data_IF_473552694969
#
_entry.id   IF_473552694969
#
_cell.length_a   1.000
_cell.length_b   1.000
_cell.length_c   1.000
_cell.angle_alpha   90.00
_cell.angle_beta   90.00
_cell.angle_gamma   90.00
#
_symmetry.space_group_name_H-M   'P 1'
#
loop_
_entity.id
_entity.type
_entity.pdbx_description
1 polymer ?
#
# COMPACT_ATOMS: atom_id res chain seq x y z
N UNK A 1 14.81 3.74 4.38
CA UNK A 1 14.84 2.92 3.40
C UNK A 1 15.25 3.45 1.94
N UNK A 2 16.26 3.48 1.36
CA UNK A 2 16.03 3.77 -0.05
C UNK A 2 15.69 2.92 -1.44
N UNK A 3 14.60 3.09 -2.16
CA UNK A 3 14.26 1.95 -2.71
C UNK A 3 14.63 2.27 -4.11
N UNK A 4 15.22 1.23 -4.72
CA UNK A 4 15.49 1.24 -6.15
C UNK A 4 14.29 0.56 -6.78
N UNK A 5 13.84 1.20 -8.29
CA UNK A 5 12.48 0.40 -9.06
C UNK A 5 13.63 0.10 -10.25
N UNK A 6 13.32 -1.26 -10.63
CA UNK A 6 13.76 -1.50 -12.02
C UNK A 6 12.76 -2.07 -12.69
N UNK A 7 12.47 -1.12 -13.82
CA UNK A 7 12.19 -1.72 -14.79
C UNK A 7 12.48 -2.85 -15.71
N UNK A 8 11.77 -4.13 -15.69
CA UNK A 8 12.33 -5.09 -16.31
C UNK A 8 11.20 -5.31 -17.81
N UNK A 9 11.80 -5.62 -18.75
CA UNK A 9 11.18 -6.17 -20.10
C UNK A 9 10.64 -7.49 -20.14
N UNK A 10 9.39 -7.08 -19.91
CA UNK A 10 8.62 -8.37 -19.87
C UNK A 10 7.93 -9.11 -21.26
N UNK A 11 7.85 -9.90 -21.84
CA UNK A 11 6.13 -10.23 -22.58
C UNK A 11 5.19 -9.92 -22.37
N UNK A 12 4.80 -9.52 -23.63
CA UNK A 12 3.75 -8.48 -23.70
C UNK A 12 2.44 -9.46 -22.81
N UNK A 13 1.80 -9.26 -22.25
CA UNK A 13 0.47 -9.94 -21.40
C UNK A 13 -0.71 -9.92 -22.38
N UNK A 14 -1.18 -11.21 -21.85
CA UNK A 14 -2.34 -11.38 -22.78
C UNK A 14 -3.91 -10.89 -21.75
N UNK A 15 -4.91 -11.03 -22.38
CA UNK A 15 -6.08 -10.79 -21.38
C UNK A 15 -6.28 -10.12 -20.55
N UNK A 16 -6.23 -8.83 -21.32
CA UNK A 16 -6.64 -7.26 -20.81
C UNK A 16 -7.13 -6.50 -21.81
N UNK A 17 -8.20 -5.20 -21.59
CA UNK A 17 -8.57 -4.44 -22.42
C UNK A 17 -8.06 -3.33 -21.70
N UNK A 18 -7.71 -2.26 -22.77
CA UNK A 18 -7.33 -0.69 -22.40
C UNK A 18 -8.50 -0.21 -21.35
N UNK A 19 -9.54 -0.32 -21.99
CA UNK A 19 -10.65 0.23 -20.96
C UNK A 19 -11.18 -0.19 -19.79
N UNK A 20 -10.42 -1.69 -19.48
CA UNK A 20 -10.55 -2.40 -18.55
C UNK A 20 -9.74 -1.82 -17.51
N UNK A 21 -8.32 -1.47 -18.08
CA UNK A 21 -7.51 -0.74 -16.93
C UNK A 21 -7.46 0.54 -16.97
N UNK A 22 -8.05 1.14 -17.38
CA UNK A 22 -8.15 2.87 -17.29
C UNK A 22 -9.46 2.58 -16.05
N UNK A 23 -10.25 1.71 -16.18
CA UNK A 23 -11.28 2.01 -14.64
C UNK A 23 -10.48 1.21 -13.70
N UNK A 24 -9.31 0.09 -13.85
CA UNK A 24 -8.78 -0.01 -12.73
C UNK A 24 -8.09 0.82 -11.90
N UNK A 25 -7.53 1.65 -13.12
CA UNK A 25 -6.47 2.68 -12.64
C UNK A 25 -7.41 4.14 -12.35
N UNK A 26 -8.51 4.63 -12.49
CA UNK A 26 -9.55 5.23 -11.90
C UNK A 26 -10.18 4.70 -10.62
N UNK A 27 -10.58 3.91 -10.22
CA UNK A 27 -10.75 3.71 -9.14
C UNK A 27 -9.95 3.21 -8.12
N UNK A 28 -8.39 2.86 -8.16
CA UNK A 28 -7.58 2.49 -7.48
C UNK A 28 -7.20 4.10 -7.32
N UNK A 29 -6.88 4.84 -8.14
CA UNK A 29 -5.96 5.91 -8.03
C UNK A 29 -6.84 7.22 -7.56
N UNK A 30 -8.11 7.24 -8.15
CA UNK A 30 -8.67 7.93 -7.95
C UNK A 30 -9.91 8.19 -6.26
N UNK A 31 -10.41 6.77 -6.54
CA UNK A 31 -11.95 6.87 -5.87
C UNK A 31 -11.66 6.24 -4.59
N UNK A 32 -10.36 5.19 -4.31
CA UNK A 32 -9.71 4.68 -2.53
C UNK A 32 -8.77 5.64 -2.68
N UNK A 33 -7.66 6.16 -3.45
CA UNK A 33 -6.41 6.97 -2.54
C UNK A 33 -6.41 8.36 -2.66
N UNK A 34 -7.91 8.61 -3.78
CA UNK A 34 -8.02 10.26 -3.76
C UNK A 34 -6.78 11.14 -4.18
N UNK A 35 -6.23 10.49 -5.54
CA UNK A 35 -4.81 11.56 -5.50
C UNK A 35 -5.38 12.24 -6.85
N UNK A 36 -5.87 13.42 -6.56
CA UNK A 36 -6.91 13.99 -7.27
C UNK A 36 -6.06 14.85 -8.53
N UNK A 37 -4.70 15.42 -7.80
CA UNK A 37 -4.16 15.96 -8.70
C UNK A 37 -2.74 15.27 -9.77
N UNK A 38 -3.27 13.95 -9.56
CA UNK A 38 -2.21 13.18 -10.51
C UNK A 38 -3.02 12.78 -11.78
N UNK A 39 -2.14 13.82 -12.75
CA UNK A 39 -2.65 13.97 -14.48
C UNK A 39 -1.72 13.06 -14.98
N UNK A 40 -2.34 11.73 -15.58
CA UNK A 40 -1.37 10.77 -16.15
C UNK A 40 -1.50 10.76 -17.56
N UNK A 41 -2.53 12.15 -18.04
CA UNK A 41 -3.00 12.42 -19.86
C UNK A 41 -1.57 13.62 -19.82
N UNK A 42 -1.49 13.68 -21.61
CA UNK A 42 0.26 14.30 -21.79
C UNK A 42 -0.85 15.80 -21.95
N UNK A 43 0.35 16.48 -21.81
CA UNK A 43 -0.40 18.27 -21.61
C UNK A 43 -0.66 18.27 -23.31
N UNK A 44 -1.83 19.03 -22.63
CA UNK A 44 -2.45 20.18 -23.57
C UNK A 44 -3.63 19.36 -24.46
N UNK A 45 -4.05 17.74 -23.99
CA UNK A 45 -4.75 16.96 -24.88
C UNK A 45 -5.64 16.99 -23.96
N UNK A 46 -7.31 17.52 -24.00
CA UNK A 46 -8.31 17.21 -24.11
C UNK A 46 -8.88 15.53 -23.73
N UNK A 47 -8.97 14.75 -25.03
CA UNK A 47 -9.58 14.12 -25.31
C UNK A 47 -8.22 13.35 -26.09
N UNK A 48 -7.20 12.37 -24.54
CA UNK A 48 -5.94 11.82 -25.45
C UNK A 48 -6.43 10.06 -24.56
N UNK A 49 -5.42 9.54 -24.64
CA UNK A 49 -5.62 8.03 -23.62
C UNK A 49 -4.65 8.84 -22.65
N UNK A 50 -4.54 7.73 -21.80
CA UNK A 50 -3.24 7.79 -20.52
C UNK A 50 -1.94 7.98 -21.40
N UNK A 51 -0.96 8.63 -20.55
CA UNK A 51 0.00 7.94 -21.65
C UNK A 51 0.84 6.74 -20.90
N UNK A 52 0.51 6.17 -19.42
CA UNK A 52 0.56 4.82 -19.35
C UNK A 52 -0.91 4.00 -19.15
N UNK A 53 -0.69 2.43 -18.84
CA UNK A 53 -1.88 2.01 -18.45
C UNK A 53 -0.94 0.81 -17.48
N UNK A 54 -1.76 0.45 -16.31
CA UNK A 54 -1.34 0.04 -15.39
C UNK A 54 -2.21 -1.21 -15.16
N UNK A 55 -1.54 -2.55 -15.29
CA UNK A 55 -1.87 -3.89 -15.49
C UNK A 55 -1.87 -4.24 -13.90
N UNK A 56 -2.46 -4.79 -12.69
CA UNK A 56 -2.13 -5.68 -11.98
C UNK A 56 -2.09 -6.83 -11.92
N UNK A 57 -0.90 -7.22 -11.42
CA UNK A 57 -0.52 -8.70 -11.94
C UNK A 57 -0.71 -9.56 -10.35
N UNK A 58 -1.71 -10.49 -10.35
CA UNK A 58 -1.70 -11.62 -9.79
C UNK A 58 -1.22 -12.88 -10.63
N UNK A 59 -0.14 -13.47 -9.75
CA UNK A 59 0.53 -15.06 -10.63
C UNK A 59 0.43 -16.13 -9.66
N UNK A 60 0.01 -17.12 -10.40
CA UNK A 60 -0.07 -18.33 -9.54
C UNK A 60 1.37 -19.39 -10.10
N UNK A 61 2.19 -19.51 -8.97
CA UNK A 61 3.42 -20.23 -8.88
C UNK A 61 2.89 -21.47 -9.43
N UNK A 62 3.61 -21.97 -10.83
CA UNK A 62 3.19 -23.73 -10.98
C UNK A 62 4.15 -24.32 -10.07
N UNK A 63 4.44 -25.18 -9.36
CA UNK A 63 5.18 -26.31 -9.44
C UNK A 63 5.68 -27.02 -10.33
N UNK A 64 6.85 -27.10 -10.88
CA UNK A 64 6.76 -28.48 -12.03
C UNK A 64 6.23 -29.65 -11.16
N UNK A 65 5.93 -30.52 -11.52
CA UNK A 65 5.89 -32.26 -11.16
C UNK A 65 7.04 -32.68 -11.23
N UNK A 66 8.23 -31.96 -12.15
CA UNK A 66 8.87 -33.43 -12.24
C UNK A 66 10.35 -33.14 -11.57
N UNK A 67 10.81 -32.72 -10.23
CA UNK A 67 11.32 -32.74 -9.71
C UNK A 67 10.66 -33.50 -8.50
N UNK A 68 10.38 -34.43 -8.69
CA UNK A 68 10.46 -35.49 -7.19
C UNK A 68 11.17 -36.62 -7.53
N UNK A 69 12.29 -36.46 -7.43
CA UNK A 69 13.30 -37.87 -7.15
C UNK A 69 14.27 -36.81 -5.80
N UNK A 70 13.92 -37.55 -4.50
CA UNK A 70 14.94 -37.55 -3.47
C UNK A 70 15.06 -36.09 -2.86
N UNK A 71 14.11 -35.62 -2.15
CA UNK A 71 14.49 -34.79 -0.99
C UNK A 71 13.77 -35.49 0.62
N UNK A 72 13.86 -35.89 1.30
CA UNK A 72 13.47 -37.02 2.72
C UNK A 72 13.41 -35.34 3.37
N UNK A 73 11.62 -34.59 3.20
CA UNK A 73 11.57 -33.89 4.72
C UNK A 73 10.03 -34.18 4.74
N UNK A 74 10.05 -34.90 5.90
CA UNK A 74 8.90 -35.46 6.40
C UNK A 74 7.76 -34.04 7.20
N UNK A 75 7.20 -33.95 6.99
CA UNK A 75 5.92 -32.95 7.52
C UNK A 75 4.62 -33.90 7.94
N UNK A 76 4.53 -34.56 8.90
CA UNK A 76 3.68 -35.43 9.15
C UNK A 76 2.45 -34.30 9.90
N UNK A 77 1.23 -34.54 9.03
CA UNK A 77 -0.11 -34.03 9.32
C UNK A 77 -0.75 -35.33 9.44
N UNK A 78 -0.66 -35.58 10.52
CA UNK A 78 -1.89 -36.18 11.00
C UNK A 78 -3.63 -35.84 10.69
N UNK A 79 -4.04 -35.94 10.01
CA UNK A 79 -5.47 -35.61 9.79
C UNK A 79 -6.34 -36.87 9.52
N UNK A 80 -7.14 -37.07 10.43
CA UNK A 80 -7.97 -38.66 10.07
C UNK A 80 -9.36 -38.27 9.16
N UNK A 81 -9.47 -39.89 8.45
CA UNK A 81 -10.60 -39.99 7.71
C UNK A 81 -12.01 -39.72 8.10
N UNK A 82 -13.08 -38.75 7.45
CA UNK A 82 -14.04 -39.58 7.39
C UNK A 82 -14.35 -38.89 5.83
N UNK A 83 -14.70 -40.31 5.44
CA UNK A 83 -15.29 -40.84 3.64
C UNK A 83 -16.59 -40.02 3.89
N UNK A 84 -17.24 -39.22 2.86
CA UNK A 84 -18.51 -39.28 2.09
C UNK A 84 -18.18 -38.89 0.42
N UNK A 85 -18.01 -40.38 -0.16
CA UNK A 85 -18.00 -40.26 -1.52
C UNK A 85 -19.46 -39.77 -2.08
N UNK A 86 -19.73 -38.81 -2.71
CA UNK A 86 -20.55 -39.04 -3.86
C UNK A 86 -20.08 -38.63 -4.73
N UNK A 87 -20.49 -39.69 -6.02
CA UNK A 87 -19.98 -39.47 -7.24
C UNK A 87 -21.15 -39.25 -8.40
N UNK A 88 -20.84 -38.34 -9.73
CA UNK A 88 -21.05 -38.61 -10.98
C UNK A 88 -22.08 -37.25 -10.84
N UNK A 89 -22.21 -36.22 -11.49
CA UNK A 89 -22.50 -36.41 -12.98
C UNK A 89 -21.30 -35.14 -13.92
N UNK A 90 -20.91 -36.01 -14.94
CA UNK A 90 -19.89 -34.87 -16.04
C UNK A 90 -21.01 -34.93 -17.16
N UNK A 91 -21.32 -33.55 -17.61
CA UNK A 91 -22.06 -33.51 -18.92
C UNK A 91 -21.82 -31.82 -19.19
N UNK A 92 -21.31 -31.08 -19.39
CA UNK A 92 -21.35 -29.73 -20.62
C UNK A 92 -20.19 -29.17 -20.72
N UNK A 93 -19.28 -29.51 -21.30
CA UNK A 93 -18.01 -28.92 -22.12
C UNK A 93 -18.69 -27.68 -22.27
N UNK A 94 -17.87 -26.44 -22.23
CA UNK A 94 -17.47 -25.34 -22.79
C UNK A 94 -16.43 -25.17 -23.10
N UNK A 95 -15.20 -25.81 -23.73
CA UNK A 95 -13.76 -26.03 -24.27
C UNK A 95 -13.29 -24.33 -23.99
N UNK A 96 -13.24 -23.59 -23.12
CA UNK A 96 -12.07 -22.75 -23.22
C UNK A 96 -10.92 -23.46 -23.16
N UNK A 97 -10.30 -23.29 -24.46
CA UNK A 97 -8.94 -23.53 -24.76
C UNK A 97 -7.89 -22.46 -23.92
N UNK A 98 -7.49 -22.71 -22.71
CA UNK A 98 -6.91 -21.24 -21.72
C UNK A 98 -5.29 -21.58 -22.45
N UNK A 99 -5.48 -20.49 -23.72
CA UNK A 99 -3.87 -20.43 -24.22
C UNK A 99 -3.04 -20.06 -22.95
N UNK A 100 -2.16 -20.87 -22.55
CA UNK A 100 -1.26 -21.21 -21.45
C UNK A 100 -0.34 -19.49 -21.50
N UNK A 101 -0.45 -18.68 -21.26
CA UNK A 101 0.83 -17.55 -20.94
C UNK A 101 1.36 -17.99 -19.66
N UNK A 102 2.76 -18.42 -20.34
CA UNK A 102 3.88 -19.04 -19.74
C UNK A 102 5.03 -17.79 -19.50
N UNK A 103 4.82 -17.04 -17.85
CA UNK A 103 5.64 -16.49 -17.89
C UNK A 103 7.07 -17.02 -16.79
N UNK A 104 8.14 -16.65 -17.65
CA UNK A 104 9.66 -17.22 -17.59
C UNK A 104 9.79 -16.21 -16.51
N UNK A 105 10.15 -16.28 -15.18
CA UNK A 105 10.72 -15.23 -14.27
C UNK A 105 12.23 -16.33 -13.99
N UNK A 106 13.07 -15.82 -14.48
CA UNK A 106 14.50 -16.47 -14.56
C UNK A 106 15.80 -15.47 -15.59
N UNK A 107 16.58 -15.29 -14.53
CA UNK A 107 17.80 -15.01 -14.89
C UNK A 107 18.44 -15.87 -15.34
N UNK A 108 19.13 -15.63 -16.75
CA UNK A 108 19.99 -16.75 -17.18
C UNK A 108 20.96 -17.06 -16.65
N UNK A 109 20.96 -18.46 -16.07
CA UNK A 109 22.43 -19.25 -15.73
C UNK A 109 21.86 -20.27 -14.91
N UNK A 110 20.56 -20.27 -13.90
CA UNK A 110 20.21 -21.24 -13.22
C UNK A 110 18.56 -21.87 -13.54
N UNK A 111 18.68 -23.30 -14.15
CA UNK A 111 17.89 -24.22 -14.21
C UNK A 111 16.30 -24.36 -13.77
N UNK A 112 16.23 -23.25 -13.04
CA UNK A 112 15.14 -23.41 -11.70
C UNK A 112 14.03 -22.40 -12.77
N UNK A 113 13.72 -22.36 -13.71
CA UNK A 113 12.90 -21.35 -14.52
C UNK A 113 11.37 -21.57 -13.68
N UNK A 114 10.97 -20.56 -12.49
CA UNK A 114 10.16 -20.48 -12.08
C UNK A 114 8.77 -19.98 -12.99
N UNK A 115 7.85 -21.25 -13.51
CA UNK A 115 6.91 -20.81 -14.17
C UNK A 115 5.74 -20.50 -13.75
N UNK A 116 4.98 -18.97 -13.84
CA UNK A 116 3.87 -17.96 -12.90
C UNK A 116 2.90 -18.41 -14.35
N UNK A 117 1.34 -18.38 -13.89
CA UNK A 117 0.49 -17.91 -14.74
C UNK A 117 -0.24 -16.77 -13.80
N UNK A 118 -0.32 -16.21 -15.11
CA UNK A 118 -1.02 -14.82 -15.09
C UNK A 118 -2.47 -14.57 -14.67
N UNK A 119 -3.05 -13.64 -14.04
CA UNK A 119 -4.48 -14.07 -13.77
C UNK A 119 -5.26 -12.75 -14.74
N UNK A 120 -6.36 -13.47 -15.51
CA UNK A 120 -7.29 -12.83 -16.30
C UNK A 120 -7.71 -11.13 -16.09
N UNK A 121 -7.10 -10.02 -16.40
CA UNK A 121 -8.15 -8.78 -15.68
C UNK A 121 -9.10 -8.63 -15.74
N UNK A 122 -10.55 -9.38 -16.38
CA UNK A 122 -11.69 -9.88 -16.24
C UNK A 122 -12.15 -10.12 -14.98
N UNK A 123 -11.14 -11.61 -14.37
CA UNK A 123 -11.72 -12.49 -13.54
C UNK A 123 -11.37 -11.60 -12.14
N UNK A 124 -10.11 -10.40 -12.05
CA UNK A 124 -9.81 -9.46 -11.01
C UNK A 124 -11.09 -8.33 -10.67
N UNK A 125 -11.68 -8.03 -11.87
CA UNK A 125 -12.62 -7.02 -12.32
C UNK A 125 -13.88 -7.61 -11.12
N UNK A 126 -14.26 -8.57 -11.55
CA UNK A 126 -15.85 -9.47 -11.23
C UNK A 126 -15.34 -9.54 -9.51
N UNK A 127 -13.93 -10.07 -8.76
CA UNK A 127 -14.05 -10.43 -7.50
C UNK A 127 -13.87 -9.00 -6.68
N UNK A 128 -13.66 -7.67 -7.66
CA UNK A 128 -13.91 -6.45 -6.83
C UNK A 128 -15.06 -5.82 -6.70
N UNK A 129 -15.79 -6.04 -7.97
CA UNK A 129 -16.90 -5.44 -7.70
C UNK A 129 -18.24 -6.54 -7.08
N UNK A 130 -17.43 -7.88 -7.12
CA UNK A 130 -18.39 -8.11 -5.86
C UNK A 130 -18.20 -7.84 -4.84
N UNK A 131 -16.88 -7.55 -3.83
CA UNK A 131 -16.61 -7.17 -3.23
C UNK A 131 -16.96 -5.57 -2.57
N UNK A 132 -16.78 -4.67 -3.69
CA UNK A 132 -17.47 -3.66 -3.52
C UNK A 132 -19.03 -3.33 -3.13
N UNK A 133 -20.14 -4.44 -3.41
CA UNK A 133 -21.27 -4.19 -3.78
C UNK A 133 -21.52 -4.89 -2.35
N UNK A 134 -20.40 -5.43 -1.30
CA UNK A 134 -21.21 -6.23 -0.25
C UNK A 134 -20.54 -5.29 1.40
N UNK A 135 -21.33 -4.96 1.98
CA UNK A 135 -21.00 -4.11 3.39
C UNK A 135 -20.05 -5.16 3.95
N UNK A 136 -19.43 -4.26 4.75
CA UNK A 136 -18.87 -4.90 6.04
C UNK A 136 -18.96 -5.59 6.72
N UNK A 137 -19.86 -5.16 7.39
CA UNK A 137 -21.28 -6.24 7.93
C UNK A 137 -22.45 -5.43 7.72
N UNK A 138 -23.66 -6.89 7.72
CA UNK A 138 -24.67 -6.37 7.28
C UNK A 138 -25.23 -6.04 8.29
N UNK A 139 -26.65 -5.43 8.47
CA UNK A 139 -27.40 -4.84 9.32
C UNK A 139 -28.50 -6.96 10.10
N UNK A 140 -28.37 -7.37 8.80
CA UNK A 140 -28.98 -8.67 9.16
C UNK A 140 -28.25 -9.77 10.47
N UNK A 141 -27.14 -9.22 10.04
CA UNK A 141 -26.10 -10.42 10.88
C UNK A 141 -25.83 -9.61 12.78
N UNK A 142 -25.91 -8.54 12.49
CA UNK A 142 -25.38 -7.82 13.91
C UNK A 142 -26.39 -8.94 15.31
N UNK A 143 -27.12 -9.37 15.21
CA UNK A 143 -27.70 -10.07 16.18
C UNK A 143 -27.04 -11.23 16.61
N UNK A 144 -26.59 -11.81 15.62
CA UNK A 144 -25.18 -13.07 15.47
C UNK A 144 -24.24 -12.62 15.96
N UNK A 145 -23.37 -11.51 15.66
CA UNK A 145 -22.05 -10.88 15.94
C UNK A 145 -22.65 -10.91 17.38
N UNK A 146 -23.07 -10.69 18.09
CA UNK A 146 -23.62 -10.24 19.58
C UNK A 146 -23.60 -11.42 19.95
N UNK A 147 -24.21 -12.79 19.65
CA UNK A 147 -24.07 -13.65 20.37
C UNK A 147 -22.88 -14.66 19.97
N UNK A 148 -21.48 -14.34 19.20
CA UNK A 148 -20.75 -14.93 18.98
C UNK A 148 -19.58 -15.11 19.95
N UNK A 149 -19.26 -16.16 20.21
CA UNK A 149 -17.96 -16.47 20.77
C UNK A 149 -16.49 -15.73 20.30
N UNK A 150 -15.98 -15.32 21.12
CA UNK A 150 -14.58 -14.48 20.95
C UNK A 150 -13.87 -15.20 19.88
N UNK A 151 -13.53 -16.59 19.96
CA UNK A 151 -13.00 -17.50 18.98
C UNK A 151 -13.84 -17.34 17.77
N UNK A 152 -15.23 -17.73 17.74
CA UNK A 152 -15.76 -17.35 16.22
C UNK A 152 -15.92 -15.68 15.47
N UNK A 153 -15.79 -15.12 16.28
CA UNK A 153 -15.77 -13.23 16.28
C UNK A 153 -14.27 -13.19 15.08
N UNK A 154 -13.19 -14.05 15.66
CA UNK A 154 -11.74 -14.11 15.21
C UNK A 154 -12.15 -14.49 14.08
N UNK A 155 -12.41 -15.79 13.71
CA UNK A 155 -12.79 -16.69 12.39
C UNK A 155 -13.34 -15.77 11.65
N UNK A 156 -14.40 -15.29 11.79
CA UNK A 156 -14.96 -14.00 10.77
C UNK A 156 -14.63 -13.06 10.97
N UNK A 157 -13.57 -12.63 11.16
CA UNK A 157 -13.36 -11.30 10.93
C UNK A 157 -11.96 -11.27 10.11
N UNK A 158 -11.03 -12.71 10.02
CA UNK A 158 -9.93 -12.98 9.79
C UNK A 158 -9.69 -12.60 7.98
N UNK A 159 -10.45 -13.11 7.43
CA UNK A 159 -10.71 -12.46 6.46
C UNK A 159 -10.62 -10.53 5.70
N UNK A 160 -11.51 -9.91 6.94
CA UNK A 160 -11.00 -8.29 6.71
C UNK A 160 -10.38 -8.05 7.42
N UNK A 161 -9.42 -8.43 8.36
CA UNK A 161 -8.20 -8.04 8.64
C UNK A 161 -7.33 -7.61 8.32
N UNK A 162 -7.18 -6.47 8.15
CA UNK A 162 -5.96 -6.10 7.07
C UNK A 162 -6.27 -5.81 5.32
N UNK A 163 -7.75 -5.56 5.40
CA UNK A 163 -8.39 -4.75 3.92
C UNK A 163 -8.30 -3.32 3.65
N UNK A 164 -9.18 -2.95 2.74
CA UNK A 164 -9.54 -1.75 2.83
C UNK A 164 -10.99 -1.67 2.92
N UNK A 165 -11.98 -0.56 3.54
CA UNK A 165 -13.07 -0.47 3.77
C UNK A 165 -13.39 0.80 2.71
N UNK A 166 -14.21 1.19 1.96
CA UNK A 166 -14.85 2.61 1.50
C UNK A 166 -15.87 2.72 2.12
N UNK A 167 -16.01 4.40 2.21
CA UNK A 167 -17.38 4.76 2.39
C UNK A 167 -17.88 5.86 1.33
N UNK A 168 -18.23 5.79 0.75
CA UNK A 168 -18.30 6.55 -0.68
C UNK A 168 -18.90 8.21 -0.25
N UNK A 169 -18.28 9.30 -0.11
CA UNK A 169 -19.08 10.40 -0.30
C UNK A 169 -18.64 10.62 1.09
N UNK A 170 -17.76 10.21 1.70
CA UNK A 170 -17.25 10.81 3.26
C UNK A 170 -16.04 10.90 2.61
N UNK A 171 -15.08 11.77 3.62
CA UNK A 171 -13.44 11.93 3.12
C UNK A 171 -12.82 11.56 4.84
N UNK A 172 -12.24 11.01 5.10
CA UNK A 172 -11.32 9.90 3.97
C UNK A 172 -12.89 9.08 3.12
N UNK A 173 -12.26 8.91 2.00
CA UNK A 173 -13.18 7.84 1.74
C UNK A 173 -12.95 6.35 1.81
N UNK A 174 -11.56 5.85 1.61
CA UNK A 174 -11.06 4.62 2.15
C UNK A 174 -10.31 4.35 3.23
N UNK A 175 -10.76 3.86 4.21
CA UNK A 175 -10.14 3.66 5.59
C UNK A 175 -9.30 1.70 5.67
N UNK A 176 -8.20 1.73 6.40
CA UNK A 176 -7.92 0.71 6.85
C UNK A 176 -8.12 0.09 7.51
N UNK A 177 -8.83 -1.67 7.68
CA UNK A 177 -9.33 -2.06 8.97
C UNK A 177 -7.98 -2.65 9.52
N UNK A 178 -7.51 -2.77 10.61
CA UNK A 178 -6.51 -3.47 11.09
C UNK A 178 -6.82 -4.05 12.18
N UNK A 179 -8.17 -3.83 12.85
CA UNK A 179 -8.86 -4.43 13.62
C UNK A 179 -10.56 -4.37 13.53
N UNK A 180 -11.29 -5.39 14.07
CA UNK A 180 -12.50 -4.60 14.49
C UNK A 180 -13.30 -5.18 15.56
N UNK A 181 -13.62 -4.48 16.73
CA UNK A 181 -13.84 -4.36 17.68
C UNK A 181 -15.59 -4.58 17.94
N UNK A 182 -15.75 -5.53 19.15
CA UNK A 182 -16.99 -5.07 19.67
C UNK A 182 -17.62 -4.30 20.74
N UNK A 183 -18.52 -3.44 20.57
CA UNK A 183 -18.70 -2.69 21.76
C UNK A 183 -19.30 -3.81 23.19
N UNK A 184 -18.57 -3.90 23.56
CA UNK A 184 -19.18 -4.40 24.80
C UNK A 184 -20.06 -3.26 25.94
N UNK A 185 -21.03 -3.49 25.73
CA UNK A 185 -21.91 -2.36 26.54
C UNK A 185 -21.45 -2.76 28.09
N UNK A 186 -20.79 -2.96 28.47
CA UNK A 186 -20.95 -2.65 30.07
C UNK A 186 -21.41 -1.38 30.87
N UNK A 187 -22.99 -1.98 30.75
CA UNK A 187 -23.49 -1.54 31.86
C UNK A 187 -25.23 -0.83 31.42
N UNK A 188 -25.66 -1.16 30.43
CA UNK A 188 -26.87 -1.05 30.12
C UNK A 188 -27.67 -2.21 29.15
N UNK A 189 -28.06 -3.08 29.34
CA UNK A 189 -28.89 -4.22 28.61
C UNK A 189 -30.45 -3.41 27.93
N UNK A 190 -30.52 -2.28 26.90
CA UNK A 190 -31.65 -2.20 26.28
C UNK A 190 -31.39 -3.42 25.12
N UNK A 191 -31.89 -4.76 25.29
CA UNK A 191 -31.86 -5.48 23.79
C UNK A 191 -31.93 -5.04 22.80
N UNK A 192 -32.72 -4.16 22.53
CA UNK A 192 -33.16 -3.56 21.74
C UNK A 192 -32.37 -2.70 20.50
N UNK A 193 -31.50 -2.13 21.15
CA UNK A 193 -30.20 -1.66 19.83
C UNK A 193 -29.37 -2.23 19.51
N UNK A 194 -29.36 -2.79 18.33
CA UNK A 194 -28.43 -3.44 17.66
C UNK A 194 -27.04 -2.23 17.14
N UNK A 195 -26.04 -2.89 17.58
CA UNK A 195 -24.72 -1.58 17.55
C UNK A 195 -24.02 -2.18 16.49
N UNK A 196 -23.75 -1.47 15.40
CA UNK A 196 -22.19 -1.75 14.81
C UNK A 196 -20.93 -1.74 15.38
N UNK A 197 -20.37 -2.71 15.14
CA UNK A 197 -18.71 -3.11 15.76
C UNK A 197 -18.01 -1.66 15.27
N UNK A 198 -16.72 -1.54 16.18
CA UNK A 198 -16.07 -0.23 15.60
C UNK A 198 -14.81 -0.94 14.61
N UNK A 199 -14.49 -0.49 13.62
CA UNK A 199 -13.30 -0.46 13.55
C UNK A 199 -12.32 0.74 13.97
N UNK A 200 -11.35 -0.23 14.02
CA UNK A 200 -10.21 0.29 14.72
C UNK A 200 -8.85 0.87 13.03
N UNK A 201 -8.42 1.49 13.22
CA UNK A 201 -7.56 1.85 12.06
C UNK A 201 -6.07 2.93 12.82
N UNK A 202 -5.25 2.12 12.84
CA UNK A 202 -4.09 2.47 13.53
C UNK A 202 -3.03 2.95 12.70
N UNK A 203 -3.14 3.98 12.67
CA UNK A 203 -2.21 5.50 11.64
C UNK A 203 -0.92 5.97 13.03
N UNK A 204 0.07 6.03 11.67
CA UNK A 204 1.47 6.80 12.37
C UNK A 204 1.52 8.21 12.00
N UNK A 205 1.66 9.00 12.90
CA UNK A 205 2.44 9.99 12.69
C UNK A 205 3.77 9.74 12.87
N UNK A 206 4.69 10.80 11.93
CA UNK A 206 6.16 11.07 12.76
C UNK A 206 5.75 11.89 13.56
N UNK A 207 6.56 11.48 14.29
CA UNK A 207 7.08 12.22 15.74
C UNK A 207 7.18 13.75 15.49
N UNK A 208 8.08 13.53 15.10
CA UNK A 208 9.24 14.93 14.30
C UNK A 208 8.08 16.14 13.73
N UNK A 209 7.21 15.67 13.22
CA UNK A 209 6.28 16.49 12.27
C UNK A 209 4.88 16.51 13.06
N UNK A 210 4.95 15.85 13.64
CA UNK A 210 3.30 16.40 14.65
C UNK A 210 4.04 17.35 16.09
N UNK A 211 5.05 17.28 16.60
CA UNK A 211 5.26 18.31 17.30
C UNK A 211 6.15 19.64 16.71
N UNK A 212 6.76 19.37 15.40
CA UNK A 212 6.90 20.28 14.71
C UNK A 212 5.78 21.52 14.62
N UNK A 213 4.50 20.68 14.78
CA UNK A 213 3.45 22.06 14.46
C UNK A 213 3.04 22.52 15.52
N UNK A 214 3.75 22.23 16.67
CA UNK A 214 3.49 23.22 18.22
C UNK A 214 4.79 24.23 17.96
N UNK A 215 4.19 25.76 18.27
CA UNK A 215 5.04 26.33 17.96
C UNK A 215 5.99 26.86 19.18
N UNK A 216 5.80 26.26 20.46
CA UNK A 216 6.47 25.90 21.34
C UNK A 216 7.72 25.01 21.84
N UNK A 217 7.41 23.52 20.77
CA UNK A 217 8.89 22.85 20.60
C UNK A 217 9.39 23.45 19.33
N UNK A 218 8.66 24.14 18.52
CA UNK A 218 9.62 24.84 17.68
C UNK A 218 10.82 25.58 18.09
N UNK A 219 10.34 26.70 19.28
CA UNK A 219 11.03 27.53 19.67
C UNK A 219 12.18 27.01 20.50
N UNK A 220 11.57 26.18 21.49
CA UNK A 220 12.55 25.57 22.48
C UNK A 220 13.42 24.49 21.35
N UNK A 221 13.23 24.29 20.40
CA UNK A 221 14.25 23.26 19.55
C UNK A 221 15.46 24.39 18.57
N UNK A 222 14.86 25.57 18.30
CA UNK A 222 15.36 26.54 17.45
C UNK A 222 16.21 26.70 18.38
N UNK A 223 16.14 27.37 19.52
CA UNK A 223 17.17 27.90 21.07
C UNK A 223 17.78 26.98 21.30
N UNK A 224 17.78 25.81 21.53
CA UNK A 224 18.41 24.21 21.77
C UNK A 224 19.32 24.73 20.49
N UNK A 225 19.25 24.31 19.44
CA UNK A 225 20.03 24.19 18.39
C UNK A 225 21.11 25.41 17.96
N UNK A 226 20.65 27.02 18.83
CA UNK A 226 21.43 28.28 17.99
C UNK A 226 22.51 28.52 19.23
N UNK A 227 22.23 27.60 21.06
CA UNK A 227 23.17 27.53 22.07
C UNK A 227 24.04 26.39 22.12
N UNK A 228 23.95 24.96 21.33
CA UNK A 228 25.01 24.29 20.63
C UNK A 228 25.82 24.82 19.68
N UNK A 229 25.63 25.61 18.45
CA UNK A 229 26.15 25.89 17.30
C UNK A 229 27.18 27.12 17.47
N UNK A 230 26.79 27.95 19.22
CA UNK A 230 27.43 28.87 19.98
C UNK A 230 28.40 28.57 20.34
N UNK A 231 27.81 27.37 21.55
CA UNK A 231 28.95 26.66 22.13
C UNK A 231 29.83 26.05 21.36
N UNK A 232 29.64 25.65 20.38
CA UNK A 232 31.02 25.41 19.13
C UNK A 232 31.66 25.94 18.86
N UNK A 233 31.43 27.47 18.80
CA UNK A 233 32.17 28.38 18.38
C UNK A 233 32.84 29.31 18.96
N UNK A 234 32.65 29.14 20.91
CA UNK A 234 33.07 30.00 21.62
C UNK A 234 34.28 29.55 22.01
N UNK A 235 35.56 30.68 22.06
CA UNK A 235 36.73 30.05 22.49
C UNK A 235 36.91 29.30 24.23
N UNK A 236 35.38 29.95 25.19
CA UNK A 236 35.84 29.19 25.89
C UNK A 236 33.82 28.84 26.69
N UNK A 237 33.80 27.49 26.53
CA UNK A 237 32.46 27.06 26.91
C UNK A 237 32.19 27.94 28.45
N UNK A 238 30.86 28.79 28.71
CA UNK A 238 30.71 29.29 30.01
C UNK A 238 29.64 27.57 30.93
N UNK A 239 29.85 27.90 31.98
CA UNK A 239 29.09 26.96 32.97
C UNK A 239 27.64 27.26 32.45
N UNK A 240 27.30 28.76 32.95
CA UNK A 240 25.69 28.66 32.41
C UNK A 240 25.06 28.10 31.46
N UNK A 241 26.20 28.65 30.07
CA UNK A 241 25.35 27.87 28.82
C UNK A 241 25.18 26.39 28.93
N UNK A 242 25.97 26.05 29.89
CA UNK A 242 25.80 23.96 29.65
C UNK A 242 24.75 23.84 30.95
N UNK A 243 24.66 24.54 31.84
CA UNK A 243 23.05 24.61 32.54
C UNK A 243 21.96 25.01 32.04
N UNK A 244 21.90 26.09 31.02
CA UNK A 244 20.76 26.09 29.78
C UNK A 244 20.44 25.00 28.58
N UNK A 245 21.83 24.48 28.22
CA UNK A 245 21.32 23.65 27.14
C UNK A 245 20.94 22.50 28.01
N UNK A 246 21.48 21.91 29.40
CA UNK A 246 20.65 20.86 30.01
C UNK A 246 19.28 21.06 29.76
N UNK A 247 18.85 22.41 30.32
CA UNK A 247 17.46 22.48 30.61
C UNK A 247 16.78 22.64 29.44
N UNK A 248 17.25 22.86 28.07
CA UNK A 248 16.43 23.21 27.26
C UNK A 248 16.10 21.82 26.95
N UNK A 249 17.41 20.88 26.84
CA UNK A 249 16.92 19.16 26.48
C UNK A 249 16.13 18.66 27.39
N UNK A 250 16.14 18.73 28.37
CA UNK A 250 14.84 18.45 29.38
C UNK A 250 13.74 18.58 29.25
N UNK A 251 13.54 20.08 28.87
CA UNK A 251 12.27 20.85 28.16
C UNK A 251 11.28 19.40 27.06
N UNK A 252 12.90 19.68 25.89
CA UNK A 252 12.38 18.93 24.42
C UNK A 252 11.88 17.72 24.87
N UNK A 253 12.58 16.71 26.10
CA UNK A 253 12.46 15.60 26.54
C UNK A 253 11.13 15.58 27.01
N UNK A 254 10.64 16.06 27.67
CA UNK A 254 9.38 16.27 28.35
C UNK A 254 8.13 16.23 27.42
N UNK A 255 8.45 17.13 26.47
CA UNK A 255 7.74 17.80 25.52
C UNK A 255 6.98 16.28 24.37
N UNK A 256 8.74 15.60 24.19
CA UNK A 256 8.62 14.49 23.33
C UNK A 256 7.52 12.98 24.01
N UNK A 257 7.67 13.15 25.68
CA UNK A 257 6.94 11.83 26.42
C UNK A 257 5.70 12.61 26.71
N UNK A 258 5.20 13.80 26.66
CA UNK A 258 3.65 14.38 27.18
C UNK A 258 2.63 13.37 26.63
N UNK A 259 2.72 12.52 25.58
CA UNK A 259 2.21 12.46 24.54
C UNK A 259 0.60 12.79 24.11
N UNK A 260 0.78 13.92 24.04
CA UNK A 260 -0.14 14.63 23.01
C UNK A 260 -0.30 14.14 21.90
N UNK A 261 1.20 14.08 21.08
CA UNK A 261 1.52 13.47 20.52
C UNK A 261 2.06 12.34 19.68
N UNK A 262 0.90 10.97 20.15
CA UNK A 262 1.79 9.98 20.36
C UNK A 262 1.93 9.59 18.57
N UNK A 263 3.28 8.44 18.42
CA UNK A 263 3.61 8.16 17.22
C UNK A 263 2.89 7.51 16.68
N UNK A 264 1.82 6.70 17.56
CA UNK A 264 0.58 5.86 16.89
C UNK A 264 -0.46 6.31 17.09
N UNK A 265 -1.28 6.32 16.62
CA UNK A 265 -2.91 7.37 16.72
C UNK A 265 -3.83 6.23 16.03
N UNK A 266 -4.60 5.44 16.85
CA UNK A 266 -5.38 4.50 16.67
C UNK A 266 -6.95 5.63 16.63
N UNK A 267 -7.46 5.70 15.40
CA UNK A 267 -8.94 5.56 15.46
C UNK A 267 -9.74 5.07 15.31
N UNK A 268 -11.26 5.01 16.43
CA UNK A 268 -11.96 4.24 16.69
C UNK A 268 -13.73 4.83 15.45
N UNK A 269 -13.92 4.11 14.33
CA UNK A 269 -15.32 4.30 13.75
C UNK A 269 -16.36 3.55 13.32
N UNK A 270 -17.06 3.52 13.56
CA UNK A 270 -18.46 2.52 13.47
C UNK A 270 -18.52 2.16 12.00
N UNK A 271 -18.29 0.54 11.98
CA UNK A 271 -18.62 0.06 10.46
C UNK A 271 -19.81 0.38 9.66
N UNK A 272 -20.68 1.24 10.18
CA UNK A 272 -21.73 1.32 9.34
C UNK A 272 -21.87 2.71 7.87
N UNK A 273 -22.22 1.70 7.13
CA UNK A 273 -22.36 1.80 5.60
C UNK A 273 -21.16 1.70 5.02
N UNK A 274 -19.62 1.16 5.97
CA UNK A 274 -18.60 0.73 5.25
C UNK A 274 -18.69 -0.27 4.27
N UNK A 275 -18.42 -0.31 2.86
CA UNK A 275 -18.41 -1.52 2.01
C UNK A 275 -16.89 -2.07 1.75
N UNK A 276 -16.72 -3.31 1.90
CA UNK A 276 -15.41 -3.93 1.25
C UNK A 276 -15.20 -3.68 0.41
N UNK A 277 -13.78 -3.57 -0.18
CA UNK A 277 -13.04 -3.47 -1.38
C UNK A 277 -12.32 -4.91 -1.73
N UNK A 278 -12.05 -5.49 -1.23
CA UNK A 278 -11.05 -6.67 -1.66
C UNK A 278 -9.71 -6.21 -1.77
N UNK A 279 -9.62 -5.45 -1.62
CA UNK A 279 -7.80 -4.67 -1.39
C UNK A 279 -7.40 -4.61 -0.04
N UNK A 280 -5.95 -5.42 -0.32
CA UNK A 280 -5.07 -5.55 0.69
C UNK A 280 -3.85 -4.67 0.22
N UNK A 281 -3.41 -4.04 1.53
CA UNK A 281 -2.60 -2.82 1.86
C UNK A 281 -1.71 -2.74 0.74
N UNK A 282 -0.88 -4.01 0.35
CA UNK A 282 -0.01 -4.27 -0.88
C UNK A 282 -0.36 -3.14 -2.01
N UNK A 283 -1.34 -3.79 -2.50
CA UNK A 283 -1.94 -2.53 -4.00
C UNK A 283 -1.68 -1.01 -3.72
N UNK A 284 -2.42 -0.65 -2.56
CA UNK A 284 -2.02 1.08 -2.15
C UNK A 284 -0.99 1.49 -2.33
N UNK A 285 0.13 0.63 -1.55
CA UNK A 285 1.49 0.67 -1.52
C UNK A 285 2.10 0.80 -3.13
N UNK A 286 2.08 -0.58 -3.69
CA UNK A 286 2.42 -0.02 -4.71
C UNK A 286 2.19 0.91 -5.87
N UNK A 287 0.69 1.34 -6.10
CA UNK A 287 0.29 2.46 -6.44
C UNK A 287 0.77 3.98 -6.42
N UNK A 288 1.39 4.34 -4.97
CA UNK A 288 2.25 5.30 -4.74
C UNK A 288 3.34 5.53 -5.11
N UNK A 289 4.19 4.50 -4.69
CA UNK A 289 5.45 4.33 -5.36
C UNK A 289 5.55 4.22 -7.01
N UNK A 290 4.64 3.70 -7.16
CA UNK A 290 4.28 3.86 -9.09
C UNK A 290 4.18 5.49 -9.36
N UNK A 291 3.67 6.32 -8.75
CA UNK A 291 3.60 7.76 -9.33
C UNK A 291 4.82 8.38 -9.12
N UNK A 292 5.65 8.41 -8.23
CA UNK A 292 7.15 8.72 -8.20
C UNK A 292 7.65 8.27 -9.77
N UNK A 293 7.79 6.61 -9.22
CA UNK A 293 8.41 6.17 -10.94
C UNK A 293 8.08 6.93 -12.15
N UNK A 294 6.89 6.96 -12.53
CA UNK A 294 5.85 7.62 -14.03
C UNK A 294 6.57 9.03 -13.61
N UNK A 295 6.71 10.16 -12.82
CA UNK A 295 7.27 11.29 -12.52
C UNK A 295 8.48 11.01 -13.13
N UNK A 296 9.47 10.07 -12.44
CA UNK A 296 10.62 9.97 -13.10
C UNK A 296 10.95 9.45 -14.51
N UNK A 297 10.41 8.85 -15.24
CA UNK A 297 10.40 8.35 -16.68
C UNK A 297 10.05 9.06 -17.47
N UNK A 298 8.67 10.25 -17.03
CA UNK A 298 8.40 10.99 -17.90
C UNK A 298 9.10 12.57 -17.84
N UNK A 299 9.98 12.78 -16.23
CA UNK A 299 11.62 13.89 -16.48
C UNK A 299 12.29 12.41 -17.48
N UNK A 300 13.00 12.03 -17.50
CA UNK A 300 13.86 11.58 -18.47
C UNK A 300 13.38 11.30 -19.83
N UNK A 301 12.02 11.28 -19.97
CA UNK A 301 11.61 11.50 -21.14
C UNK A 301 11.56 12.48 -22.12
N UNK A 302 11.70 13.66 -21.22
CA UNK A 302 11.57 15.28 -21.51
C UNK A 302 12.84 15.99 -21.68
N UNK A 303 13.92 15.25 -21.02
CA UNK A 303 15.04 15.08 -21.11
C UNK A 303 15.91 14.96 -22.68
N UNK A 304 14.96 13.93 -23.56
CA UNK A 304 15.78 13.58 -24.70
C UNK A 304 14.98 14.92 -25.50
N UNK A 305 13.96 15.31 -25.36
CA UNK A 305 13.76 16.51 -25.64
C UNK A 305 14.77 17.59 -26.28
N UNK A 306 14.93 17.90 -25.05
CA UNK A 306 15.92 18.83 -24.46
C UNK A 306 17.51 18.36 -25.49
N UNK A 307 17.79 17.46 -25.39
CA UNK A 307 19.19 17.13 -25.99
C UNK A 307 18.78 17.37 -27.70
N UNK A 308 17.62 16.99 -28.03
CA UNK A 308 17.49 17.25 -29.05
C UNK A 308 17.53 18.79 -29.58
N UNK A 309 17.35 19.73 -28.98
CA UNK A 309 17.32 20.70 -28.52
C UNK A 309 19.03 21.54 -28.37
N UNK A 310 19.49 21.03 -27.87
CA UNK A 310 20.78 21.65 -27.75
C UNK A 310 21.59 21.12 -28.70
N UNK A 311 21.38 20.20 -29.33
CA UNK A 311 22.34 19.45 -30.45
C UNK A 311 23.03 18.20 -29.69
N UNK A 312 23.05 18.16 -28.69
CA UNK A 312 24.08 17.18 -27.77
C UNK A 312 23.43 15.93 -26.87
N UNK A 313 24.18 14.86 -26.87
CA UNK A 313 23.58 13.66 -25.89
C UNK A 313 24.72 13.62 -25.22
N UNK A 314 24.13 13.20 -24.16
CA UNK A 314 24.68 13.21 -22.83
C UNK A 314 24.88 11.51 -22.71
N UNK A 315 26.50 11.59 -22.35
CA UNK A 315 26.66 9.55 -22.09
C UNK A 315 25.87 9.19 -20.96
N UNK A 316 25.87 10.27 -19.85
CA UNK A 316 25.34 10.33 -18.46
C UNK A 316 23.88 10.54 -18.20
N UNK A 317 22.52 10.12 -18.30
CA UNK A 317 21.70 11.13 -18.40
C UNK A 317 21.25 11.24 -16.49
N UNK A 318 21.67 10.82 -15.88
CA UNK A 318 21.83 11.00 -13.75
C UNK A 318 22.61 12.17 -13.63
N UNK A 319 23.64 12.08 -14.29
CA UNK A 319 24.36 13.81 -14.12
C UNK A 319 23.35 14.99 -14.40
N UNK A 320 23.08 15.21 -15.63
CA UNK A 320 22.00 15.28 -16.40
C UNK A 320 20.92 15.88 -14.96
N UNK A 321 20.60 14.53 -14.74
CA UNK A 321 19.14 14.77 -13.92
C UNK A 321 19.69 15.55 -12.68
N UNK A 322 20.60 14.99 -11.86
CA UNK A 322 21.19 15.91 -10.73
C UNK A 322 21.24 17.45 -11.18
N UNK A 323 21.85 17.61 -12.16
CA UNK A 323 21.91 19.24 -12.70
C UNK A 323 20.58 19.75 -12.55
N UNK A 324 19.37 19.25 -13.20
CA UNK A 324 18.00 20.15 -12.32
C UNK A 324 18.15 19.86 -11.26
N UNK A 325 17.89 19.12 -10.60
CA UNK A 325 17.64 19.39 -9.05
C UNK A 325 18.21 20.19 -8.33
N UNK A 326 17.34 21.31 -8.05
CA UNK A 326 17.47 22.82 -7.53
C UNK A 326 17.37 22.26 -5.17
N UNK A 327 18.04 22.57 -4.66
CA UNK A 327 18.14 22.71 -3.22
C UNK A 327 16.62 23.14 -2.73
N UNK A 328 15.51 23.47 -3.39
CA UNK A 328 14.00 23.77 -3.32
C UNK A 328 13.23 22.15 -3.19
N UNK A 329 13.85 21.19 -3.96
CA UNK A 329 13.24 20.14 -4.37
C UNK A 329 13.01 18.89 -3.43
N UNK A 330 13.50 19.07 -2.05
CA UNK A 330 14.02 17.95 -0.83
C UNK A 330 12.27 17.50 -0.67
N UNK A 331 11.45 17.40 -1.39
CA UNK A 331 9.83 16.88 -1.02
C UNK A 331 9.13 15.55 -1.85
N UNK A 332 10.62 15.41 -2.73
CA UNK A 332 9.81 14.45 -4.00
C UNK A 332 10.57 13.03 -3.23
N UNK A 333 11.35 12.62 -2.21
CA UNK A 333 11.97 11.45 -1.78
C UNK A 333 11.13 11.22 -0.31
N UNK A 334 11.10 12.30 0.50
CA UNK A 334 10.90 12.19 1.48
C UNK A 334 9.49 11.61 2.12
N UNK A 335 8.25 11.70 0.83
CA UNK A 335 6.55 11.40 0.69
C UNK A 335 6.68 9.88 1.21
N UNK A 336 7.42 9.06 0.19
CA UNK A 336 7.04 7.72 -0.49
C UNK A 336 8.15 6.55 0.93
N UNK A 337 8.97 7.62 1.33
CA UNK A 337 9.90 6.68 2.37
C UNK A 337 9.08 6.60 3.74
N UNK A 338 8.35 6.73 4.55
CA UNK A 338 7.73 7.05 5.42
C UNK A 338 6.37 6.04 6.28
N UNK A 339 5.66 5.95 4.98
CA UNK A 339 4.69 5.22 4.57
C UNK A 339 5.05 3.71 5.58
N UNK A 340 6.20 3.21 4.89
CA UNK A 340 6.77 1.66 4.88
C UNK A 340 7.53 0.90 6.18
N UNK A 341 6.88 1.42 7.37
CA UNK A 341 7.78 0.40 8.24
C UNK A 341 7.20 -0.74 8.49
N UNK A 342 5.73 -1.08 8.40
CA UNK A 342 5.54 -2.30 8.96
C UNK A 342 4.79 -3.09 8.23
N UNK A 343 4.74 -3.68 7.22
CA UNK A 343 3.92 -5.01 6.51
C UNK A 343 4.94 -6.31 6.01
N UNK A 344 5.42 -6.73 6.35
CA UNK A 344 6.37 -7.72 6.31
C UNK A 344 5.07 -8.93 6.10
N UNK A 345 4.63 -9.13 4.79
CA UNK A 345 4.10 -10.54 4.32
C UNK A 345 4.18 -10.63 2.81
N UNK A 346 4.93 -11.75 2.45
CA UNK A 346 5.16 -12.44 0.98
C UNK A 346 4.11 -12.48 0.49
N UNK A 347 3.53 -11.21 -0.25
CA UNK A 347 3.00 -11.63 -2.05
C UNK A 347 3.69 -10.98 -2.82
N UNK A 348 3.89 -11.32 -3.87
CA UNK A 348 4.85 -10.78 -5.07
C UNK A 348 4.15 -10.13 -5.75
N UNK A 349 3.68 -8.48 -5.70
CA UNK A 349 2.70 -7.78 -6.98
C UNK A 349 3.70 -7.01 -7.57
N UNK A 350 3.79 -7.46 -9.21
CA UNK A 350 4.26 -7.13 -10.21
C UNK A 350 3.23 -6.15 -10.63
N UNK A 351 3.70 -4.99 -11.07
CA UNK A 351 2.33 -4.19 -12.08
C UNK A 351 3.22 -3.72 -13.26
N UNK A 352 2.67 -4.39 -14.52
CA UNK A 352 3.21 -4.61 -16.03
C UNK A 352 2.89 -3.05 -16.25
N UNK A 353 4.11 -2.13 -16.94
CA UNK A 353 3.90 -1.00 -17.09
C UNK A 353 4.01 -0.96 -18.52
N UNK A 354 2.44 -0.58 -19.47
CA UNK A 354 2.34 -0.54 -20.80
C UNK A 354 2.70 0.78 -21.11
N UNK A 355 3.20 0.98 -21.97
CA UNK A 355 3.98 1.70 -22.47
C UNK A 355 3.58 2.16 -24.07
N UNK A 356 2.57 3.51 -24.35
CA UNK A 356 1.70 3.24 -25.73
C UNK A 356 2.62 4.37 -26.60
#
# INVERSE_FOLDING_TARGET
MLYDIFPIEEEFPQYFTVRSLDLLTQYVFIELLELLDLNWKPYGAKESCNVIHLMPRFIRILSNPATTTNDNFSITNTATTTNNSISVDNSKEHNIESNKLVVCIGDSSDNNTVIGELLPVHVIMRHWLKEALTPVINMMELSSIQRMTTIEWSNHIANLRGTLACFPGKKPSTIRIDQLDRQSVTGQSNETILIYPLIVHMTYTPMKLSLTREPKYKSVLKNFMKLQYLMMNKPRISTSDRVQLVQLASELEEMEHSGVHRREVTVEISCEGFYRTGIRPDIPQYALNLVSLIAHLRFHKSLESLENRLGYTFNDKSLLHVSFCSAGLYMCMYICTYVWEHVQHRTLFYILLLYI
#
